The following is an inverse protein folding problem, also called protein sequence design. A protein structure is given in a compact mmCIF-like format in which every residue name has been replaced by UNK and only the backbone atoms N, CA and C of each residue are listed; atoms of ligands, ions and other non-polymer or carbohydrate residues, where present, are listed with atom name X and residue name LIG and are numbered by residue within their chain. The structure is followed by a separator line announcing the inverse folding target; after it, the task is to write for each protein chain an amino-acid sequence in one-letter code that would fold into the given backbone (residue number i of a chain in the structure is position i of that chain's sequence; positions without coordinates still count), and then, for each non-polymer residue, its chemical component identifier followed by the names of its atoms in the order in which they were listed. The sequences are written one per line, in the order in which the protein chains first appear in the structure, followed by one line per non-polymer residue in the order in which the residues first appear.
data_IF_492543325597
#
_entry.id   IF_492543325597
#
_cell.length_a   1.000
_cell.length_b   1.000
_cell.length_c   1.000
_cell.angle_alpha   90.00
_cell.angle_beta   90.00
_cell.angle_gamma   90.00
#
_symmetry.space_group_name_H-M   'P 1'
#
loop_
_entity.id
_entity.type
_entity.pdbx_description
1 polymer ?
#
# COMPACT_ATOMS: atom_id res chain seq x y z
N UNK A 1 -7.54 7.31 -4.02
CA UNK A 1 -8.46 6.82 -5.08
C UNK A 1 -7.64 5.82 -5.93
N UNK A 2 -6.16 5.64 -6.38
CA UNK A 2 -5.43 4.13 -6.12
C UNK A 2 -5.79 3.01 -5.59
N UNK A 3 -5.30 2.93 -4.42
CA UNK A 3 -5.71 1.93 -3.44
C UNK A 3 -7.00 1.51 -3.60
N UNK A 4 -8.05 2.21 -3.85
CA UNK A 4 -9.53 1.79 -4.15
C UNK A 4 -9.32 0.92 -5.04
N UNK A 5 -8.87 1.46 -6.11
CA UNK A 5 -8.96 0.96 -7.58
C UNK A 5 -8.09 -0.66 -7.53
N UNK A 6 -6.99 -0.83 -7.27
CA UNK A 6 -5.96 -1.77 -6.89
C UNK A 6 -6.88 -2.62 -6.04
N UNK A 7 -7.52 -2.46 -5.06
CA UNK A 7 -8.31 -3.34 -4.21
C UNK A 7 -9.57 -3.89 -5.18
N UNK A 8 -10.24 -3.50 -5.84
CA UNK A 8 -11.00 -3.46 -6.92
C UNK A 8 -10.67 -4.75 -8.05
N UNK A 9 -9.13 -4.46 -8.34
CA UNK A 9 -8.60 -5.30 -9.20
C UNK A 9 -8.38 -6.10 -8.80
N UNK A 10 -7.85 -6.36 -7.44
CA UNK A 10 -7.18 -7.59 -6.94
C UNK A 10 -8.69 -8.53 -6.31
N UNK A 11 -9.91 -8.25 -6.15
CA UNK A 11 -10.95 -8.76 -5.95
C UNK A 11 -11.25 -9.54 -7.20
N UNK A 12 -11.56 -9.35 -8.38
CA UNK A 12 -11.59 -9.72 -9.45
C UNK A 12 -10.76 -11.16 -9.76
N UNK A 13 -9.52 -10.76 -8.92
CA UNK A 13 -8.95 -12.32 -9.28
C UNK A 13 -9.33 -13.53 -8.15
N UNK A 14 -10.34 -13.35 -7.47
CA UNK A 14 -10.70 -13.84 -6.57
C UNK A 14 -10.01 -14.46 -5.43
N UNK A 15 -9.15 -13.48 -4.55
CA UNK A 15 -8.16 -14.06 -4.04
C UNK A 15 -8.99 -15.06 -2.49
N UNK A 16 -8.51 -15.66 -1.43
CA UNK A 16 -8.84 -15.83 -0.51
C UNK A 16 -9.24 -14.45 0.35
N UNK A 17 -8.30 -13.79 0.64
CA UNK A 17 -8.32 -12.13 1.21
C UNK A 17 -7.57 -11.33 0.84
N UNK A 18 -8.21 -10.00 1.22
CA UNK A 18 -7.46 -9.01 0.77
C UNK A 18 -6.67 -8.42 2.37
N UNK A 19 -5.59 -8.13 2.38
CA UNK A 19 -4.92 -7.33 3.19
C UNK A 19 -4.64 -5.90 2.70
N UNK A 20 -4.44 -4.83 3.57
CA UNK A 20 -4.12 -3.80 2.92
C UNK A 20 -2.99 -3.23 4.47
N UNK A 21 -1.95 -3.40 3.96
CA UNK A 21 -1.12 -2.24 5.05
C UNK A 21 0.11 -1.41 4.16
N UNK A 22 -0.57 0.13 5.05
CA UNK A 22 0.29 1.57 4.76
C UNK A 22 0.63 1.95 5.98
N UNK A 23 1.59 2.82 6.07
CA UNK A 23 2.09 3.61 7.07
C UNK A 23 0.99 4.90 7.49
N UNK A 24 0.57 5.97 6.76
CA UNK A 24 0.10 6.73 6.93
C UNK A 24 -1.26 6.74 5.51
N UNK A 25 -2.61 7.30 6.53
CA UNK A 25 -3.55 7.41 6.29
C UNK A 25 -4.55 8.79 6.90
N UNK A 26 -5.17 9.73 5.87
CA UNK A 26 -5.82 10.35 6.48
C UNK A 26 -7.59 9.47 6.80
N UNK A 27 -7.57 10.23 7.99
CA UNK A 27 -8.94 8.79 8.68
C UNK A 27 -10.15 8.61 7.97
N UNK A 28 -10.54 9.47 7.30
CA UNK A 28 -11.83 9.43 6.01
C UNK A 28 -11.49 8.14 5.21
N UNK A 29 -10.42 8.05 4.73
CA UNK A 29 -9.65 7.96 3.64
C UNK A 29 -9.31 6.33 4.41
N UNK A 30 -8.85 5.71 5.70
CA UNK A 30 -8.83 4.38 6.26
C UNK A 30 -9.80 4.01 6.61
N UNK A 31 -11.00 4.88 7.06
CA UNK A 31 -12.26 4.43 7.35
C UNK A 31 -13.08 4.14 6.10
N UNK A 32 -13.15 4.60 4.76
CA UNK A 32 -13.60 3.57 3.61
C UNK A 32 -12.39 2.65 3.06
N UNK A 33 -11.31 2.47 3.55
CA UNK A 33 -10.38 1.14 3.31
C UNK A 33 -10.41 0.07 3.90
N UNK A 34 -11.16 0.15 5.66
CA UNK A 34 -11.89 -0.59 5.90
C UNK A 34 -12.83 -1.26 5.85
N UNK A 35 -13.67 -0.65 4.80
CA UNK A 35 -14.41 -1.43 4.82
C UNK A 35 -14.85 -1.91 3.43
N UNK A 36 -13.85 -1.82 2.74
CA UNK A 36 -13.38 -2.67 1.22
C UNK A 36 -12.84 -3.62 1.35
N UNK A 37 -12.19 -3.77 2.54
CA UNK A 37 -10.93 -5.14 2.26
C UNK A 37 -11.29 -6.11 3.83
N UNK A 38 -10.39 -6.99 3.86
CA UNK A 38 -11.01 -7.84 4.93
C UNK A 38 -10.05 -7.95 6.21
N UNK A 39 -8.63 -7.03 5.56
CA UNK A 39 -8.23 -6.47 7.05
C UNK A 39 -7.73 -5.27 6.46
N UNK A 40 -7.61 -4.19 7.49
CA UNK A 40 -6.73 -3.13 7.36
C UNK A 40 -5.54 -2.67 8.34
N UNK A 41 -4.25 -2.40 8.29
CA UNK A 41 -3.84 -1.67 9.09
C UNK A 41 -2.89 -0.49 8.79
N UNK A 42 -3.10 0.79 9.34
CA UNK A 42 -2.07 1.57 9.56
C UNK A 42 -1.39 1.90 10.74
N UNK A 43 -0.29 2.61 10.50
CA UNK A 43 0.62 3.09 11.56
C UNK A 43 0.01 4.40 12.17
N UNK A 44 -0.44 5.13 11.48
CA UNK A 44 -1.01 6.64 11.18
C UNK A 44 -2.01 6.94 10.95
N UNK A 45 -3.33 6.77 11.85
CA UNK A 45 -4.49 7.17 10.74
C UNK A 45 -5.27 7.98 11.32
N UNK A 46 -4.77 10.15 11.14
CA UNK A 46 -5.00 10.54 11.83
C UNK A 46 -6.08 11.82 11.45
N UNK A 47 -6.93 12.43 11.86
CA UNK A 47 -7.69 13.45 11.53
C UNK A 47 -7.09 14.44 11.77
N UNK A 48 -5.60 14.68 11.61
CA UNK A 48 -4.69 16.20 11.67
C UNK A 48 -3.75 15.85 10.94
N UNK A 49 -4.18 14.85 9.52
CA UNK A 49 -3.64 14.45 8.22
C UNK A 49 -2.36 16.03 8.00
N UNK A 50 -1.44 15.85 7.70
CA UNK A 50 -0.65 17.48 7.62
C UNK A 50 -0.65 17.93 6.03
N UNK A 51 -1.59 17.33 5.51
CA UNK A 51 -1.77 17.95 3.84
C UNK A 51 -1.43 17.25 2.98
N UNK A 52 -0.22 16.35 3.35
CA UNK A 52 0.58 15.52 2.08
C UNK A 52 1.08 14.14 3.06
N UNK A 53 1.39 13.39 2.21
CA UNK A 53 1.98 11.52 2.82
C UNK A 53 2.78 12.37 3.31
N UNK A 54 4.01 13.07 2.19
CA UNK A 54 5.42 13.21 2.42
C UNK A 54 5.94 14.29 3.85
N UNK A 55 4.84 14.48 4.70
CA UNK A 55 4.87 15.78 5.71
C UNK A 55 4.99 14.93 6.82
N UNK A 56 5.05 13.40 6.86
CA UNK A 56 4.65 12.06 7.79
C UNK A 56 6.34 11.62 7.75
N UNK A 57 7.31 11.94 6.83
CA UNK A 57 8.59 11.40 7.07
C UNK A 57 9.63 12.37 7.27
N UNK A 58 10.60 12.67 7.79
CA UNK A 58 11.76 12.95 7.94
C UNK A 58 12.39 13.32 6.56
N UNK A 59 12.46 12.26 5.79
CA UNK A 59 12.87 12.48 4.37
C UNK A 59 12.23 11.57 3.65
N UNK A 60 11.79 12.40 2.45
CA UNK A 60 10.68 12.36 1.31
C UNK A 60 11.17 12.39 -0.25
N UNK A 61 12.34 11.64 -0.49
CA UNK A 61 13.13 11.70 -1.74
C UNK A 61 12.00 11.32 -2.99
N UNK A 62 12.05 11.94 -3.95
CA UNK A 62 11.31 11.25 -5.57
C UNK A 62 11.81 9.61 -5.50
N UNK A 63 11.58 8.75 -5.61
CA UNK A 63 11.74 7.50 -6.04
C UNK A 63 11.77 7.57 -7.99
N UNK A 64 12.99 7.22 -8.49
CA UNK A 64 13.41 6.81 -9.99
C UNK A 64 12.60 5.51 -10.55
N UNK A 65 11.80 5.60 -11.48
CA UNK A 65 11.71 4.35 -12.47
C UNK A 65 12.71 3.25 -12.61
N UNK A 66 14.26 3.80 -12.30
CA UNK A 66 15.05 2.63 -12.35
C UNK A 66 15.24 2.10 -10.94
N UNK A 67 14.67 2.87 -9.99
CA UNK A 67 14.69 2.28 -8.84
C UNK A 67 13.69 1.24 -8.24
N UNK A 68 12.76 1.87 -8.85
CA UNK A 68 11.44 0.56 -9.14
C UNK A 68 11.87 -0.55 -9.84
N UNK A 69 12.42 -0.60 -11.34
CA UNK A 69 12.66 -1.81 -11.75
C UNK A 69 13.57 -2.55 -11.01
N UNK A 70 14.82 -2.23 -10.55
CA UNK A 70 15.46 -3.10 -9.78
C UNK A 70 14.84 -3.56 -8.74
N UNK A 71 13.92 -2.88 -8.01
CA UNK A 71 13.77 -3.21 -6.47
C UNK A 71 12.51 -4.52 -7.26
N UNK A 72 12.12 -4.40 -8.38
CA UNK A 72 10.72 -5.62 -8.97
C UNK A 72 11.72 -6.41 -9.45
N UNK A 73 13.14 -6.47 -9.75
CA UNK A 73 13.93 -7.27 -10.36
C UNK A 73 14.13 -8.59 -9.08
N UNK A 74 14.76 -7.35 -7.98
CA UNK A 74 15.14 -8.27 -7.14
C UNK A 74 13.96 -9.29 -6.03
N UNK A 75 13.19 -8.24 -6.11
CA UNK A 75 11.37 -9.66 -6.05
C UNK A 75 11.44 -10.53 -6.45
N UNK A 76 11.07 -10.28 -7.77
CA UNK A 76 11.17 -11.92 -8.53
C UNK A 76 12.49 -12.69 -8.91
N UNK A 77 13.44 -12.46 -8.12
CA UNK A 77 14.40 -13.39 -7.80
C UNK A 77 14.08 -14.15 -6.74
N UNK A 78 13.90 -13.61 -5.77
CA UNK A 78 13.53 -14.07 -4.22
C UNK A 78 12.28 -15.34 -4.23
N UNK A 79 11.45 -14.59 -5.44
CA UNK A 79 9.44 -15.31 -5.24
C UNK A 79 10.55 -16.84 -5.65
N UNK A 80 10.99 -17.02 -6.65
CA UNK A 80 11.80 -17.96 -6.81
C UNK A 80 12.42 -19.08 -6.27
N UNK A 81 13.08 -18.66 -5.18
CA UNK A 81 14.00 -19.07 -4.02
C UNK A 81 12.62 -19.94 -2.84
N UNK A 82 11.21 -19.38 -2.72
CA UNK A 82 9.97 -19.65 -2.00
C UNK A 82 10.17 -21.09 -2.41
N UNK A 83 10.06 -22.15 -1.74
CA UNK A 83 9.35 -23.05 -2.21
C UNK A 83 7.65 -22.99 -2.30
N UNK A 84 7.40 -23.92 -3.68
CA UNK A 84 6.09 -23.63 -4.19
C UNK A 84 5.39 -24.97 -2.91
#
# INVERSE_FOLDING_TARGET
LTLKLAIKSVREMKPAQILVACPVAPAETAEEIYKLVDQATFLEADQNFLGAVGAHYLSFPQTSDEEVIQALTKANQKINDFPK
#
